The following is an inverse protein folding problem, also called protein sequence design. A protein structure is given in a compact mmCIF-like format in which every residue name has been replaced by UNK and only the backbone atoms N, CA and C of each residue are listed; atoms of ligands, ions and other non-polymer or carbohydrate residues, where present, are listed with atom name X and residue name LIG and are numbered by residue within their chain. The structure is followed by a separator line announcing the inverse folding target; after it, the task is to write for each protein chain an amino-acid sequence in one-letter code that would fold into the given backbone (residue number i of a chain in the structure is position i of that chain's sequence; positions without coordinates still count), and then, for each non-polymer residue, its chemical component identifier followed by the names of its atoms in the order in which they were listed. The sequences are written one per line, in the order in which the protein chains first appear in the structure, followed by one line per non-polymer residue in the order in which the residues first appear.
data_IF_047769577902
#
_entry.id   IF_047769577902
#
_cell.length_a   1.000
_cell.length_b   1.000
_cell.length_c   1.000
_cell.angle_alpha   90.00
_cell.angle_beta   90.00
_cell.angle_gamma   90.00
#
_symmetry.space_group_name_H-M   'P 1'
#
loop_
_entity.id
_entity.type
_entity.pdbx_description
1 polymer ?
#
# COMPACT_ATOMS: atom_id res chain seq x y z
N UNK A 1 4.30 -16.09 -9.09
CA UNK A 1 4.26 -14.79 -8.30
C UNK A 1 3.17 -13.65 -8.62
N UNK A 2 1.84 -13.44 -8.92
CA UNK A 2 0.90 -12.07 -9.20
C UNK A 2 1.49 -10.78 -8.63
N UNK A 3 1.75 -10.01 -9.17
CA UNK A 3 1.86 -8.76 -9.24
C UNK A 3 0.24 -7.65 -9.71
N UNK A 4 0.08 -6.66 -9.10
CA UNK A 4 -1.04 -6.02 -8.40
C UNK A 4 -0.77 -4.72 -8.99
N UNK A 5 -1.40 -3.75 -10.14
CA UNK A 5 -1.38 -2.18 -9.74
C UNK A 5 -3.20 -1.64 -9.61
N UNK A 6 -3.07 -0.79 -8.59
CA UNK A 6 -4.45 -0.53 -8.07
C UNK A 6 -4.50 0.99 -8.69
N UNK A 7 -6.18 1.40 -9.42
CA UNK A 7 -6.09 2.82 -10.15
C UNK A 7 -7.69 2.93 -9.58
N UNK A 8 -7.98 4.32 -9.98
CA UNK A 8 -9.71 4.86 -9.89
C UNK A 8 -9.83 4.45 -11.14
N UNK A 9 -9.38 4.51 -12.44
CA UNK A 9 -9.50 4.12 -13.90
C UNK A 9 -9.66 2.93 -14.44
N UNK A 10 -10.75 2.68 -14.79
CA UNK A 10 -11.35 1.26 -15.87
C UNK A 10 -10.22 1.98 -16.86
N UNK A 11 -10.40 0.36 -17.64
CA UNK A 11 -10.13 0.91 -19.11
C UNK A 11 -8.43 0.87 -19.22
N UNK A 12 -7.08 0.62 -18.78
CA UNK A 12 -5.90 0.80 -19.12
C UNK A 12 -5.46 -0.34 -19.55
N UNK A 13 -5.36 -0.09 -20.93
CA UNK A 13 -4.32 -1.10 -21.59
C UNK A 13 -3.33 -1.62 -21.49
N UNK A 14 -2.07 0.11 -21.35
CA UNK A 14 -0.79 -0.17 -21.29
C UNK A 14 -0.56 0.65 -20.06
N UNK A 15 0.31 0.53 -19.01
CA UNK A 15 0.91 0.82 -18.04
C UNK A 15 2.35 1.72 -18.78
N UNK A 16 2.25 2.82 -18.96
CA UNK A 16 3.27 3.40 -19.49
C UNK A 16 4.42 3.84 -17.98
N UNK A 17 5.71 4.13 -18.19
CA UNK A 17 6.70 4.37 -17.38
C UNK A 17 6.13 5.87 -16.80
N UNK A 18 5.69 6.13 -15.60
CA UNK A 18 5.98 8.01 -15.18
C UNK A 18 6.79 8.20 -13.72
N UNK A 19 7.12 9.14 -13.91
CA UNK A 19 7.81 9.61 -12.59
C UNK A 19 7.17 10.11 -11.96
N UNK A 20 7.70 9.77 -10.36
CA UNK A 20 6.76 9.91 -9.38
C UNK A 20 6.48 11.15 -8.80
N UNK A 21 4.56 11.58 -9.36
CA UNK A 21 4.43 12.94 -8.91
C UNK A 21 4.88 13.96 -8.14
N UNK A 22 5.40 13.32 -7.02
CA UNK A 22 6.66 14.02 -5.91
C UNK A 22 7.63 13.18 -5.26
N UNK A 23 8.43 14.09 -5.85
CA UNK A 23 10.12 12.75 -5.03
C UNK A 23 10.44 13.23 -4.10
N UNK A 24 11.16 11.77 -3.63
CA UNK A 24 10.79 11.44 -2.37
C UNK A 24 12.68 11.48 -1.82
N UNK A 25 13.26 11.69 -0.96
CA UNK A 25 14.75 11.51 -0.77
C UNK A 25 14.65 9.86 -0.50
N UNK A 26 15.80 9.48 -0.93
CA UNK A 26 15.89 8.26 -1.48
C UNK A 26 17.27 7.82 -0.86
N UNK A 27 18.01 6.63 -0.23
CA UNK A 27 19.46 6.32 -0.06
C UNK A 27 20.06 6.00 -1.23
N UNK A 28 20.94 6.68 -1.07
CA UNK A 28 22.52 6.92 -2.09
C UNK A 28 22.62 5.52 -2.82
N UNK A 29 22.39 5.89 -5.04
CA UNK A 29 22.32 4.59 -5.12
C UNK A 29 20.73 4.34 -5.52
N UNK A 30 19.52 4.74 -4.53
CA UNK A 30 18.35 4.36 -5.70
C UNK A 30 17.45 5.24 -5.88
N UNK A 31 18.22 6.67 -5.82
CA UNK A 31 17.64 7.84 -6.64
C UNK A 31 16.49 7.78 -7.57
N UNK A 32 16.75 6.75 -8.87
CA UNK A 32 16.11 6.38 -9.98
C UNK A 32 15.05 5.90 -9.52
N UNK A 33 14.65 5.32 -8.45
CA UNK A 33 13.18 5.31 -8.27
C UNK A 33 12.72 6.18 -8.20
N UNK A 34 12.53 8.17 -8.54
CA UNK A 34 11.97 8.52 -8.26
C UNK A 34 11.66 8.99 -10.39
N UNK A 35 12.46 7.93 -10.87
CA UNK A 35 12.28 8.24 -12.62
C UNK A 35 10.93 7.81 -13.01
N UNK A 36 10.48 7.60 -14.22
CA UNK A 36 10.18 6.95 -14.81
C UNK A 36 9.61 5.37 -14.93
N UNK A 37 9.05 4.82 -13.81
CA UNK A 37 8.32 3.45 -13.54
C UNK A 37 7.03 2.87 -13.43
N UNK A 38 6.79 2.14 -13.78
CA UNK A 38 5.42 1.02 -13.59
C UNK A 38 5.76 0.36 -12.28
N UNK A 39 4.77 0.56 -11.20
CA UNK A 39 5.08 0.17 -10.39
C UNK A 39 3.75 -0.63 -9.78
N UNK A 40 4.09 -1.80 -9.43
CA UNK A 40 3.52 -3.07 -8.62
C UNK A 40 3.60 -3.20 -7.54
N UNK A 41 2.65 -3.95 -6.96
CA UNK A 41 2.74 -4.67 -5.47
C UNK A 41 2.44 -6.28 -5.24
N UNK A 42 2.86 -6.77 -4.61
CA UNK A 42 2.44 -8.56 -4.63
C UNK A 42 1.14 -8.72 -3.98
N UNK A 43 0.81 -10.01 -3.71
CA UNK A 43 -0.39 -10.43 -3.40
C UNK A 43 -0.06 -10.16 -2.01
N UNK A 44 0.59 -10.63 -1.26
CA UNK A 44 0.32 -10.67 0.02
C UNK A 44 0.16 -9.03 0.69
N UNK A 45 1.41 -8.12 0.10
CA UNK A 45 1.20 -6.45 0.46
C UNK A 45 -0.19 -5.52 -0.17
N UNK A 46 -0.55 -6.09 -1.25
CA UNK A 46 -1.63 -5.69 -2.22
C UNK A 46 -2.52 -5.03 -1.29
N UNK A 47 -3.26 -5.31 -0.22
CA UNK A 47 -4.12 -4.34 0.83
C UNK A 47 -4.06 -3.20 0.80
N UNK A 48 -2.54 -2.92 0.75
CA UNK A 48 -2.06 -1.47 1.46
C UNK A 48 -2.45 -0.49 -0.11
N UNK A 49 -2.90 -0.89 -1.15
CA UNK A 49 -3.37 -0.14 -2.06
C UNK A 49 -4.53 -0.20 -2.29
N UNK A 50 -5.67 -0.84 -1.43
CA UNK A 50 -6.95 -0.81 -1.90
C UNK A 50 -7.79 0.37 -0.95
N UNK A 51 -7.46 1.03 -1.29
CA UNK A 51 -7.67 2.85 -1.01
C UNK A 51 -7.96 3.78 -2.13
N UNK A 52 -8.83 5.02 -1.87
CA UNK A 52 -8.81 5.68 -2.63
C UNK A 52 -7.14 6.34 -2.97
N UNK A 53 -7.86 7.12 -4.30
CA UNK A 53 -6.00 7.86 -4.87
C UNK A 53 -5.59 8.91 -3.93
N UNK A 54 -4.61 9.32 -2.81
CA UNK A 54 -4.19 10.33 -2.25
C UNK A 54 -4.65 10.18 -0.74
N UNK A 55 -5.62 8.94 -0.36
CA UNK A 55 -6.19 8.63 0.61
C UNK A 55 -4.47 8.18 1.82
N UNK A 56 -4.45 9.36 2.96
CA UNK A 56 -3.36 9.15 3.49
C UNK A 56 -3.81 7.76 4.61
N UNK A 57 -2.48 6.98 4.79
CA UNK A 57 -3.02 6.06 5.52
C UNK A 57 -1.89 5.40 5.98
N UNK A 58 -1.69 4.12 7.37
CA UNK A 58 -0.84 3.81 8.05
C UNK A 58 -1.10 2.54 8.27
N UNK A 59 0.11 1.85 7.52
CA UNK A 59 -0.42 0.36 7.67
C UNK A 59 0.69 -0.38 9.20
N UNK A 60 0.07 -1.39 9.78
CA UNK A 60 1.69 -1.72 10.69
C UNK A 60 1.33 -3.39 10.61
N UNK A 61 2.39 -4.57 10.76
CA UNK A 61 1.91 -5.37 10.42
C UNK A 61 3.43 -5.85 11.23
N UNK A 62 3.49 -7.70 11.56
CA UNK A 62 4.78 -7.99 12.27
C UNK A 62 5.54 -8.87 11.37
N UNK A 63 7.17 -8.63 11.30
CA UNK A 63 7.54 -9.35 10.15
C UNK A 63 8.50 -10.05 10.90
N UNK A 64 9.24 -10.77 10.05
CA UNK A 64 10.30 -11.78 10.78
C UNK A 64 11.07 -11.32 12.10
N UNK A 65 12.01 -10.23 11.63
CA UNK A 65 13.10 -9.26 12.56
C UNK A 65 11.99 -8.32 13.69
N UNK A 66 10.62 -8.80 13.84
CA UNK A 66 10.01 -8.19 14.81
C UNK A 66 10.05 -8.68 16.44
N UNK A 67 10.50 -8.17 17.16
CA UNK A 67 10.69 -8.72 18.72
C UNK A 67 9.54 -9.80 18.92
N UNK A 68 9.84 -10.16 20.13
CA UNK A 68 8.48 -11.08 20.75
C UNK A 68 7.91 -9.97 21.38
N UNK A 69 8.06 -9.31 22.14
CA UNK A 69 7.57 -7.97 23.25
C UNK A 69 6.45 -7.28 22.44
N UNK A 70 6.95 -6.91 21.09
CA UNK A 70 5.99 -5.95 19.83
C UNK A 70 5.18 -6.95 19.00
N UNK A 71 5.72 -8.27 18.82
CA UNK A 71 4.51 -9.23 18.44
C UNK A 71 3.45 -9.80 19.70
N UNK A 72 3.91 -9.87 20.65
CA UNK A 72 3.14 -9.81 21.61
C UNK A 72 2.22 -8.59 21.96
N UNK A 73 2.23 -7.49 21.94
CA UNK A 73 1.62 -6.33 22.53
C UNK A 73 0.93 -5.78 20.70
N UNK A 74 1.18 -6.49 19.21
CA UNK A 74 0.19 -6.90 18.35
C UNK A 74 -0.66 -7.57 18.37
N UNK A 75 -0.65 -8.95 18.79
CA UNK A 75 -1.36 -9.79 18.96
C UNK A 75 -2.84 -9.74 20.16
N UNK A 76 -2.19 -8.60 20.87
CA UNK A 76 -3.03 -8.75 21.88
C UNK A 76 -3.67 -7.22 21.80
N UNK A 77 -4.10 -6.79 20.88
CA UNK A 77 -4.84 -5.63 19.88
C UNK A 77 -5.51 -6.09 18.76
N UNK A 78 -5.34 -7.08 18.09
CA UNK A 78 -6.01 -7.38 16.69
C UNK A 78 -5.33 -8.89 16.25
N UNK A 79 -6.45 -9.93 16.06
CA UNK A 79 -6.52 -11.15 15.20
C UNK A 79 -6.01 -10.90 13.65
N UNK A 80 -6.03 -9.61 12.89
CA UNK A 80 -5.55 -9.47 11.64
C UNK A 80 -3.95 -9.33 11.59
N UNK A 81 -3.66 -9.65 10.05
CA UNK A 81 -2.37 -9.59 9.76
C UNK A 81 -1.93 -8.54 9.72
N UNK A 82 -2.43 -7.99 9.21
CA UNK A 82 -2.21 -6.10 9.67
C UNK A 82 -3.46 -5.40 9.59
N UNK A 83 -2.97 -4.12 10.60
CA UNK A 83 -3.66 -2.86 10.58
C UNK A 83 -3.61 -2.04 9.78
N UNK A 84 -4.32 -1.39 9.58
CA UNK A 84 -4.51 -0.12 8.31
C UNK A 84 -5.66 0.91 9.23
N UNK A 85 -4.65 2.16 9.35
CA UNK A 85 -5.23 3.83 10.06
C UNK A 85 -5.62 4.35 8.85
N UNK A 86 -7.17 5.30 8.52
CA UNK A 86 -7.39 6.00 8.05
C UNK A 86 -7.80 7.26 9.01
N UNK A 87 -7.76 8.36 8.53
CA UNK A 87 -8.34 9.42 8.91
C UNK A 87 -10.15 9.67 9.24
N UNK A 88 -10.76 9.96 10.23
CA UNK A 88 -12.31 9.78 9.78
C UNK A 88 -12.60 10.35 8.61
N UNK A 89 -12.26 11.28 8.19
CA UNK A 89 -12.54 12.33 7.37
C UNK A 89 -12.84 11.52 5.71
N UNK A 90 -11.99 10.36 5.57
CA UNK A 90 -11.79 9.60 4.53
C UNK A 90 -12.81 8.53 4.24
N UNK A 91 -13.19 8.14 5.51
CA UNK A 91 -14.20 6.79 5.76
C UNK A 91 -15.25 6.80 4.75
N UNK A 92 -16.18 7.91 4.61
CA UNK A 92 -17.12 7.70 3.80
C UNK A 92 -16.50 8.04 1.82
N UNK A 93 -15.65 8.56 1.82
CA UNK A 93 -15.04 8.28 0.17
C UNK A 93 -14.50 7.06 0.25
N UNK A 94 -13.63 6.15 1.34
CA UNK A 94 -13.37 5.20 1.32
C UNK A 94 -14.78 4.16 0.88
N UNK A 95 -15.95 4.02 1.67
CA UNK A 95 -16.67 3.36 1.90
C UNK A 95 -17.30 3.17 0.47
N UNK A 96 -17.19 4.56 -0.67
CA UNK A 96 -17.92 4.44 -1.88
C UNK A 96 -17.18 4.10 -3.07
N UNK A 97 -15.87 4.22 -2.51
CA UNK A 97 -14.48 4.13 -3.73
C UNK A 97 -14.90 2.84 -4.84
N UNK A 98 -14.47 2.96 -5.94
CA UNK A 98 -14.71 1.88 -6.78
C UNK A 98 -13.45 1.68 -7.25
N UNK A 99 -12.18 0.68 -7.43
CA UNK A 99 -11.44 0.40 -7.62
C UNK A 99 -10.81 -0.55 -8.45
N UNK A 100 -9.90 -0.53 -9.54
CA UNK A 100 -9.45 -1.47 -9.96
C UNK A 100 -8.24 -2.15 -9.92
N UNK A 101 -8.19 -3.46 -10.11
CA UNK A 101 -6.99 -4.01 -9.62
C UNK A 101 -6.58 -4.72 -11.08
N UNK A 102 -5.34 -4.64 -11.59
CA UNK A 102 -4.38 -4.85 -12.61
C UNK A 102 -3.74 -5.65 -12.06
N UNK A 103 -3.82 -7.02 -13.06
CA UNK A 103 -3.23 -8.18 -12.94
C UNK A 103 -1.80 -7.98 -13.59
N UNK A 104 -0.48 -7.88 -13.38
CA UNK A 104 0.64 -7.48 -14.32
C UNK A 104 1.40 -8.81 -14.05
N UNK A 105 2.20 -8.99 -15.10
CA UNK A 105 3.05 -10.30 -15.54
C UNK A 105 4.42 -9.86 -15.27
N UNK A 106 4.82 -10.78 -13.89
CA UNK A 106 5.33 -10.60 -13.20
C UNK A 106 7.09 -10.33 -13.90
N UNK A 107 7.40 -11.27 -14.99
CA UNK A 107 8.59 -11.41 -15.57
C UNK A 107 8.99 -9.97 -16.12
N UNK A 108 7.73 -8.71 -16.14
CA UNK A 108 8.53 -7.69 -16.63
C UNK A 108 8.86 -6.79 -15.36
N UNK A 109 8.87 -7.32 -14.23
CA UNK A 109 9.15 -6.42 -12.92
C UNK A 109 10.89 -7.06 -12.11
N UNK A 110 11.67 -6.15 -11.83
CA UNK A 110 12.42 -6.29 -10.54
C UNK A 110 11.91 -6.13 -8.94
N UNK A 111 12.14 -7.17 -8.07
CA UNK A 111 11.84 -6.79 -7.12
C UNK A 111 13.16 -5.85 -6.00
N UNK A 112 12.32 -5.16 -5.20
CA UNK A 112 13.05 -3.88 -4.54
C UNK A 112 13.24 -4.61 -3.21
N UNK A 113 12.71 -5.78 -2.74
CA UNK A 113 12.62 -6.40 -1.17
C UNK A 113 12.07 -5.38 -0.38
N UNK A 114 11.41 -4.28 -0.83
CA UNK A 114 10.49 -3.73 0.37
C UNK A 114 9.06 -3.68 -0.05
N UNK A 115 8.66 -4.00 1.14
CA UNK A 115 7.39 -4.74 1.19
C UNK A 115 6.36 -4.99 -0.26
N UNK A 116 6.80 -5.81 -0.50
CA UNK A 116 6.33 -6.48 -2.14
C UNK A 116 6.45 -5.64 -3.13
N UNK A 117 7.44 -4.39 -3.06
CA UNK A 117 7.40 -3.64 -4.42
C UNK A 117 8.10 -4.07 -5.10
N UNK A 118 7.45 -3.92 -6.54
CA UNK A 118 8.36 -4.34 -7.64
C UNK A 118 8.61 -2.89 -8.74
N UNK A 119 9.51 -2.96 -10.12
CA UNK A 119 8.91 -1.90 -10.78
C UNK A 119 9.21 -2.27 -11.79
N UNK A 120 8.73 -2.11 -13.03
CA UNK A 120 9.35 -1.78 -14.43
C UNK A 120 9.81 -0.81 -15.18
N UNK A 121 10.69 -0.71 -15.91
CA UNK A 121 11.31 0.21 -16.91
C UNK A 121 10.34 0.77 -18.37
N UNK A 122 9.79 -0.52 -18.46
CA UNK A 122 9.32 -0.76 -19.92
C UNK A 122 7.11 -0.55 -19.38
N UNK A 123 6.75 -0.38 -20.84
CA UNK A 123 5.51 -0.43 -20.70
C UNK A 123 5.28 -1.63 -20.57
N UNK A 124 4.13 -1.85 -20.03
CA UNK A 124 3.20 -3.15 -19.30
C UNK A 124 1.61 -3.39 -19.31
N UNK A 125 1.56 -4.62 -20.17
CA UNK A 125 0.47 -4.68 -20.25
C UNK A 125 -0.43 -5.72 -19.44
N UNK A 126 -1.44 -5.33 -18.61
CA UNK A 126 -2.10 -5.84 -17.76
C UNK A 126 -2.79 -7.38 -18.53
N UNK A 127 -2.62 -8.59 -17.67
CA UNK A 127 -3.29 -9.50 -18.41
C UNK A 127 -4.79 -9.69 -17.63
N UNK A 128 -4.84 -9.27 -16.36
CA UNK A 128 -6.59 -9.39 -16.31
C UNK A 128 -6.73 -7.71 -15.15
N UNK A 129 -7.97 -7.86 -15.13
CA UNK A 129 -8.36 -6.43 -14.04
C UNK A 129 -9.97 -6.89 -13.63
N UNK A 130 -10.18 -6.95 -11.94
CA UNK A 130 -10.93 -7.10 -11.41
C UNK A 130 -11.69 -5.63 -10.96
N UNK A 131 -12.86 -5.08 -10.63
CA UNK A 131 -13.25 -4.21 -10.47
C UNK A 131 -13.88 -4.53 -8.52
N UNK A 132 -13.40 -3.81 -8.03
CA UNK A 132 -13.57 -3.93 -6.06
C UNK A 132 -14.36 -2.44 -6.16
N UNK A 133 -15.61 -3.23 -5.38
CA UNK A 133 -16.52 -2.41 -4.53
C UNK A 133 -16.11 -2.69 -2.98
N UNK A 134 -16.76 -1.66 -2.10
CA UNK A 134 -16.74 -2.12 -0.50
C UNK A 134 -15.68 -2.30 -0.39
N UNK A 135 -14.86 -1.54 -0.56
CA UNK A 135 -13.19 -1.61 0.38
C UNK A 135 -13.07 -2.03 1.62
N UNK A 136 -14.32 -1.47 2.54
CA UNK A 136 -13.88 -2.16 4.12
C UNK A 136 -14.04 -3.38 3.82
N UNK A 137 -14.95 -3.98 3.04
CA UNK A 137 -14.93 -5.80 2.58
C UNK A 137 -13.67 -6.39 2.42
N UNK A 138 -13.68 -5.67 1.59
CA UNK A 138 -11.95 -6.22 0.76
C UNK A 138 -11.14 -6.24 1.15
N UNK A 139 -10.64 -5.13 2.35
CA UNK A 139 -9.28 -5.28 3.38
C UNK A 139 -10.05 -6.32 4.25
N UNK A 140 -11.45 -6.01 4.91
CA UNK A 140 -11.91 -7.63 6.25
C UNK A 140 -11.17 -8.82 5.32
N UNK A 141 -11.71 -8.77 4.43
CA UNK A 141 -11.42 -10.57 3.46
C UNK A 141 -10.08 -10.77 3.48
N UNK A 142 -9.32 -9.64 2.82
CA UNK A 142 -7.80 -9.57 3.59
C UNK A 142 -6.92 -9.63 4.34
N UNK A 143 -7.78 -10.03 5.95
CA UNK A 143 -7.23 -10.08 7.03
C UNK A 143 -6.90 -8.61 7.60
N UNK A 144 -6.82 -7.56 7.29
CA UNK A 144 -6.81 -6.45 7.17
C UNK A 144 -7.90 -5.90 8.29
N UNK A 145 -7.46 -5.47 9.39
CA UNK A 145 -8.21 -4.33 10.73
C UNK A 145 -8.04 -2.86 10.16
N UNK A 146 -9.41 -2.12 9.69
CA UNK A 146 -9.26 -0.77 9.38
C UNK A 146 -9.72 -0.07 10.66
N UNK A 147 -8.78 0.73 11.09
CA UNK A 147 -9.09 1.53 12.10
C UNK A 147 -9.21 3.17 12.13
N UNK A 148 -10.26 3.79 12.13
CA UNK A 148 -10.88 4.93 11.70
C UNK A 148 -10.12 6.23 13.02
N UNK A 149 -9.38 6.96 12.54
CA UNK A 149 -8.92 7.87 14.09
C UNK A 149 -9.27 9.56 13.65
N UNK A 150 -8.95 10.35 14.66
CA UNK A 150 -9.62 11.60 14.14
C UNK A 150 -8.12 12.35 13.26
N UNK A 151 -6.99 11.87 13.55
CA UNK A 151 -5.65 11.96 13.42
C UNK A 151 -4.91 10.99 13.10
N UNK A 152 -4.01 10.52 12.20
CA UNK A 152 -3.01 10.29 11.86
C UNK A 152 -1.49 10.62 12.50
N UNK A 153 -1.72 11.63 13.45
CA UNK A 153 -0.33 11.77 13.80
C UNK A 153 -0.09 11.30 15.31
N UNK A 154 -1.02 10.77 15.31
CA UNK A 154 -1.17 9.92 17.08
C UNK A 154 -0.35 8.60 17.04
N UNK A 155 -0.25 8.49 15.49
CA UNK A 155 0.73 6.91 15.33
C UNK A 155 1.50 7.20 15.40
N UNK A 156 2.76 8.06 15.81
CA UNK A 156 4.21 8.21 15.50
C UNK A 156 4.88 7.50 16.69
N UNK A 157 4.19 6.59 17.65
CA UNK A 157 4.86 5.86 18.57
C UNK A 157 5.24 4.52 17.45
N UNK A 158 4.71 4.10 17.21
CA UNK A 158 4.41 3.13 16.15
C UNK A 158 6.10 3.04 15.30
N UNK A 159 6.22 4.07 15.04
CA UNK A 159 7.44 3.86 14.12
C UNK A 159 8.67 3.72 15.13
N UNK A 160 8.38 3.94 16.79
CA UNK A 160 9.97 3.34 17.29
C UNK A 160 9.83 2.14 17.74
N UNK A 161 8.17 0.78 17.52
CA UNK A 161 8.41 -0.56 17.21
C UNK A 161 8.96 -0.95 16.45
N UNK A 162 9.27 -2.55 16.26
CA UNK A 162 9.77 -3.48 15.58
C UNK A 162 9.15 -3.77 14.33
N UNK A 163 7.94 -3.46 14.54
CA UNK A 163 6.91 -3.91 13.06
C UNK A 163 7.23 -3.29 12.00
N UNK A 164 7.23 -3.94 10.65
CA UNK A 164 7.14 -2.75 9.81
C UNK A 164 5.70 -1.85 9.23
N UNK A 165 6.15 -0.86 8.94
CA UNK A 165 5.44 0.33 9.32
C UNK A 165 5.06 1.35 8.29
N UNK A 166 4.13 1.16 7.36
CA UNK A 166 3.98 1.62 6.11
C UNK A 166 3.80 3.21 6.17
N UNK A 167 4.06 4.10 5.95
CA UNK A 167 2.98 5.63 5.40
C UNK A 167 2.88 5.85 4.15
N UNK A 168 1.77 5.78 4.03
CA UNK A 168 1.40 6.35 2.20
C UNK A 168 0.38 7.32 2.27
N UNK A 169 1.18 8.48 1.39
CA UNK A 169 0.72 9.31 1.24
C UNK A 169 0.45 10.19 2.39
N UNK A 170 0.53 9.74 3.58
CA UNK A 170 0.76 10.44 4.83
C UNK A 170 1.30 11.47 5.42
N UNK A 171 2.81 11.93 4.54
CA UNK A 171 3.59 13.38 4.78
C UNK A 171 2.37 14.72 4.44
N UNK A 172 1.47 14.52 3.71
CA UNK A 172 0.30 15.80 3.75
C UNK A 172 -0.15 15.67 5.21
N UNK A 173 -0.21 15.27 5.70
CA UNK A 173 -0.74 15.33 6.89
C UNK A 173 0.29 15.95 8.27
N UNK A 174 1.75 16.00 8.16
CA UNK A 174 2.78 16.54 8.86
C UNK A 174 2.82 17.76 8.79
N UNK A 175 2.26 18.93 7.75
CA UNK A 175 2.75 19.92 7.80
C UNK A 175 1.20 21.00 8.54
#
# INVERSE_FOLDING_TARGET
MQLFHFSDADGIEVFTPRPVKLAVPRAAGSEWLNGPLVWAVDDWHQPMYLFPRDCPRVFAWPVETTTPADRQAFSAITSCRMVAHIERRWLDRLSRAVLFRYTLPAEAFEPLGDAGMSVSRGAVMPTAVDRIEDIPRALENAGVELRVLPSLKTLKPLWSTSLHVSGISSRKVGR
#
